data_IF_234494170974
#
_entry.id   IF_234494170974
#
_cell.length_a   1.000
_cell.length_b   1.000
_cell.length_c   1.000
_cell.angle_alpha   90.00
_cell.angle_beta   90.00
_cell.angle_gamma   90.00
#
_symmetry.space_group_name_H-M   'P 1'
#
loop_
_entity.id
_entity.type
_entity.pdbx_description
1 polymer ?
#
# COMPACT_ATOMS: atom_id res chain seq x y z
N UNK A 1 -4.80 14.52 3.25
CA UNK A 1 -3.79 13.93 2.39
C UNK A 1 -2.40 13.56 2.68
N UNK A 2 -1.65 12.36 2.27
CA UNK A 2 -0.44 11.60 2.88
C UNK A 2 0.29 12.47 2.42
N UNK A 3 1.81 12.48 3.06
CA UNK A 3 3.23 12.88 2.60
C UNK A 3 3.65 11.56 2.10
N UNK A 4 5.11 12.12 1.71
CA UNK A 4 5.90 10.88 1.17
C UNK A 4 7.06 11.01 2.62
N UNK A 5 7.15 11.59 3.60
CA UNK A 5 7.55 11.27 5.02
C UNK A 5 6.36 10.61 5.98
N UNK A 6 4.95 10.47 5.32
CA UNK A 6 3.83 8.92 6.09
C UNK A 6 4.36 7.92 5.52
N UNK A 7 4.99 7.66 3.93
CA UNK A 7 5.81 6.23 3.46
C UNK A 7 6.69 6.13 4.43
N UNK A 8 8.05 6.54 4.83
CA UNK A 8 8.80 6.22 5.41
C UNK A 8 8.21 6.19 7.19
N UNK A 9 7.39 6.87 7.47
CA UNK A 9 6.46 6.44 9.11
C UNK A 9 6.01 5.02 8.25
N UNK A 10 5.11 4.53 7.60
CA UNK A 10 4.59 3.17 7.23
C UNK A 10 6.07 2.39 7.72
N UNK A 11 7.03 2.82 7.11
CA UNK A 11 8.32 1.30 6.56
C UNK A 11 8.81 1.74 8.66
N UNK A 12 8.56 2.42 8.89
CA UNK A 12 9.34 2.55 10.64
C UNK A 12 8.55 1.70 11.78
N UNK A 13 7.19 1.90 10.99
CA UNK A 13 5.47 1.59 11.60
C UNK A 13 6.31 0.11 11.13
N UNK A 14 6.05 -0.74 10.55
CA UNK A 14 6.19 -1.98 10.30
C UNK A 14 7.63 -2.60 10.82
N UNK A 15 8.87 -2.18 10.54
CA UNK A 15 10.13 -2.18 10.86
C UNK A 15 9.90 -2.64 12.61
N UNK A 16 9.11 -2.09 13.65
CA UNK A 16 8.75 -1.67 14.90
C UNK A 16 7.79 -2.92 15.10
N UNK A 17 6.70 -3.85 14.43
CA UNK A 17 5.89 -4.80 14.52
C UNK A 17 6.44 -6.37 14.24
N UNK A 18 7.36 -6.15 12.93
CA UNK A 18 8.07 -7.25 12.46
C UNK A 18 9.10 -8.03 13.23
N UNK A 19 8.67 -9.32 13.87
CA UNK A 19 9.61 -9.87 14.44
C UNK A 19 9.12 -10.00 16.36
N UNK A 20 8.41 -8.84 16.47
CA UNK A 20 7.83 -8.19 17.52
C UNK A 20 6.68 -8.38 18.56
N UNK A 21 5.60 -9.24 17.45
CA UNK A 21 4.17 -9.51 18.06
C UNK A 21 4.68 -11.03 18.19
N UNK A 22 3.31 -11.05 18.91
CA UNK A 22 3.47 -12.55 19.92
C UNK A 22 2.53 -13.39 18.36
N UNK A 23 2.27 -13.24 18.06
CA UNK A 23 0.94 -13.73 16.71
C UNK A 23 1.31 -13.41 15.58
N UNK A 24 1.84 -14.54 14.66
CA UNK A 24 2.19 -14.58 13.00
C UNK A 24 1.33 -13.32 12.68
N UNK A 25 0.09 -13.39 12.53
CA UNK A 25 -0.26 -12.08 12.07
C UNK A 25 0.10 -10.96 12.05
N UNK A 26 0.78 -10.31 13.38
CA UNK A 26 1.87 -9.00 13.11
C UNK A 26 2.56 -8.69 11.84
N UNK A 27 3.54 -10.07 11.21
CA UNK A 27 4.58 -10.32 10.18
C UNK A 27 3.59 -10.53 9.10
N UNK A 28 2.30 -11.40 9.36
CA UNK A 28 1.58 -11.36 8.29
C UNK A 28 1.13 -9.62 7.49
N UNK A 29 0.78 -9.10 9.01
CA UNK A 29 0.17 -7.48 8.13
C UNK A 29 1.20 -6.63 7.72
N UNK A 30 2.49 -6.75 8.08
CA UNK A 30 4.00 -5.67 7.77
C UNK A 30 4.30 -5.72 6.69
N UNK A 31 4.45 -7.70 6.11
CA UNK A 31 4.70 -7.92 4.82
C UNK A 31 4.14 -7.07 3.44
N UNK A 32 2.81 -7.18 3.24
CA UNK A 32 2.32 -6.83 2.40
C UNK A 32 2.65 -5.42 2.39
N UNK A 33 2.67 -4.58 3.21
CA UNK A 33 3.40 -3.14 3.23
C UNK A 33 4.54 -2.98 2.70
N UNK A 34 5.89 -3.27 3.62
CA UNK A 34 6.59 -3.37 3.19
C UNK A 34 7.49 -3.77 1.67
N UNK A 35 6.43 -4.07 1.35
CA UNK A 35 6.60 -5.51 0.01
C UNK A 35 5.90 -4.18 -1.14
N UNK A 36 4.68 -4.04 -0.83
CA UNK A 36 4.31 -2.63 -1.89
C UNK A 36 4.60 -1.33 -1.16
N UNK A 37 5.30 -0.89 -1.24
CA UNK A 37 6.36 0.72 -0.81
C UNK A 37 7.23 -0.21 -1.46
N UNK A 38 7.99 -1.22 -1.66
CA UNK A 38 9.41 -1.85 -2.20
C UNK A 38 9.05 -1.66 -3.53
N UNK A 39 8.10 -2.35 -4.36
CA UNK A 39 7.65 -2.66 -5.39
C UNK A 39 7.05 -1.80 -6.05
N UNK A 40 5.63 -0.82 -5.53
CA UNK A 40 4.76 0.05 -6.35
C UNK A 40 5.33 1.17 -5.09
N UNK A 41 6.65 2.12 -4.73
CA UNK A 41 6.34 3.27 -4.36
C UNK A 41 6.14 4.39 -5.22
N UNK A 42 6.12 4.02 -6.35
CA UNK A 42 5.73 5.07 -7.86
C UNK A 42 4.29 5.27 -7.67
N UNK A 43 3.58 4.15 -7.18
CA UNK A 43 2.29 4.40 -7.56
C UNK A 43 1.64 5.33 -6.35
N UNK A 44 2.34 5.11 -4.96
CA UNK A 44 2.24 5.72 -3.60
C UNK A 44 2.46 7.08 -4.20
N UNK A 45 3.72 7.47 -4.85
CA UNK A 45 3.68 8.96 -5.41
C UNK A 45 2.68 9.63 -6.33
N UNK A 46 2.17 8.74 -7.09
CA UNK A 46 1.24 9.01 -8.37
C UNK A 46 -0.16 9.62 -7.00
N UNK A 47 -0.66 8.74 -6.19
CA UNK A 47 -1.61 9.21 -5.32
C UNK A 47 -1.42 10.87 -4.78
N UNK A 48 -0.33 10.80 -4.13
CA UNK A 48 -0.05 12.10 -3.28
C UNK A 48 0.34 13.46 -4.56
N UNK A 49 0.85 12.89 -5.62
CA UNK A 49 0.59 14.19 -6.64
C UNK A 49 -0.25 14.66 -7.36
N UNK A 50 -1.04 13.23 -7.93
CA UNK A 50 -2.61 13.93 -8.10
C UNK A 50 -3.30 14.20 -7.66
N UNK A 51 -3.37 14.40 -6.32
CA UNK A 51 -4.47 14.65 -5.15
C UNK A 51 -5.42 13.57 -4.86
N UNK A 52 -5.80 12.16 -5.67
CA UNK A 52 -5.98 11.30 -5.57
C UNK A 52 -6.15 9.99 -6.51
N UNK A 53 -6.55 8.98 -6.44
CA UNK A 53 -6.65 7.45 -7.29
C UNK A 53 -6.04 7.71 -8.58
N UNK A 54 -4.96 7.73 -9.15
CA UNK A 54 -4.74 7.63 -10.58
C UNK A 54 -5.27 6.29 -11.07
N UNK A 55 -5.80 5.21 -10.19
CA UNK A 55 -6.37 4.12 -11.23
C UNK A 55 -8.14 4.39 -11.65
N UNK A 56 -8.79 3.55 -12.75
CA UNK A 56 -10.03 3.93 -13.02
C UNK A 56 -10.68 2.41 -12.00
N UNK A 57 -11.84 3.31 -11.44
CA UNK A 57 -12.54 2.13 -10.58
C UNK A 57 -13.14 0.91 -10.85
N UNK A 58 -13.58 1.26 -12.48
CA UNK A 58 -13.88 -0.01 -12.71
C UNK A 58 -12.86 -0.67 -13.99
N UNK A 59 -12.27 -0.43 -14.55
CA UNK A 59 -10.49 -0.60 -15.03
C UNK A 59 -10.02 -1.57 -14.31
N UNK A 60 -9.95 -1.04 -12.90
CA UNK A 60 -9.66 -1.73 -11.63
C UNK A 60 -9.97 -3.41 -11.30
N UNK A 61 -10.87 -3.45 -11.54
CA UNK A 61 -11.78 -4.33 -11.62
C UNK A 61 -12.37 -5.62 -12.06
N UNK A 62 -12.05 -6.98 -11.39
CA UNK A 62 -12.50 -8.14 -12.11
C UNK A 62 -13.76 -8.24 -13.48
N UNK A 63 -14.61 -7.06 -13.02
CA UNK A 63 -16.05 -7.06 -13.63
C UNK A 63 -15.80 -6.45 -14.89
N UNK A 64 -14.81 -5.71 -15.55
CA UNK A 64 -14.85 -4.99 -16.73
C UNK A 64 -15.39 -5.51 -17.86
N UNK A 65 -15.53 -6.67 -17.61
CA UNK A 65 -15.79 -7.90 -19.15
C UNK A 65 -16.86 -8.24 -18.74
N UNK A 66 -17.59 -8.15 -17.11
CA UNK A 66 -18.77 -9.19 -16.83
C UNK A 66 -20.08 -8.67 -17.42
N UNK A 67 -20.30 -7.77 -18.27
CA UNK A 67 -21.34 -6.94 -18.32
C UNK A 67 -21.94 -6.98 -19.91
N UNK A 68 -21.56 -8.12 -20.25
CA UNK A 68 -22.50 -8.28 -21.77
C UNK A 68 -23.35 -9.84 -21.52
#
# INVERSE_FOLDING_TARGET
MGTEADLEKLLDLCDNIMGRSFCALGDGATSPITSSIKYFREEYIAHLTNGGCPFDPVQSTLFVGASK
#
